data_IF_785571451515
#
_entry.id   IF_785571451515
#
_cell.length_a   1.000
_cell.length_b   1.000
_cell.length_c   1.000
_cell.angle_alpha   90.00
_cell.angle_beta   90.00
_cell.angle_gamma   90.00
#
_symmetry.space_group_name_H-M   'P 1'
#
loop_
_entity.id
_entity.type
_entity.pdbx_description
1 polymer ?
#
# COMPACT_ATOMS: atom_id res chain seq x y z
N UNK A 1 -19.39 -3.91 13.20
CA UNK A 1 -17.76 -3.21 12.81
C UNK A 1 -18.00 -2.28 11.74
N UNK A 2 -16.94 -1.54 11.88
CA UNK A 2 -16.81 -0.51 10.98
C UNK A 2 -15.21 -0.93 10.24
N UNK A 3 -15.57 -0.48 8.88
CA UNK A 3 -14.21 -0.42 8.09
C UNK A 3 -13.43 0.66 8.04
N UNK A 4 -11.94 0.51 8.76
CA UNK A 4 -11.18 2.06 8.71
C UNK A 4 -10.49 1.60 7.12
N UNK A 5 -10.29 2.39 6.53
CA UNK A 5 -8.74 2.54 5.56
C UNK A 5 -7.85 3.76 6.26
N UNK A 6 -6.95 3.22 6.11
CA UNK A 6 -6.30 4.18 6.62
C UNK A 6 -4.92 4.32 5.92
N UNK A 7 -4.43 5.66 5.53
CA UNK A 7 -3.52 6.19 4.32
C UNK A 7 -2.38 6.48 4.93
N UNK A 8 -1.53 5.74 4.46
CA UNK A 8 0.34 6.46 5.11
C UNK A 8 1.07 7.10 3.85
N UNK A 9 2.02 8.28 3.39
CA UNK A 9 2.45 8.49 3.25
C UNK A 9 4.25 7.98 3.10
N UNK A 10 5.10 8.73 2.30
CA UNK A 10 6.42 8.20 2.39
C UNK A 10 7.14 8.23 3.68
N UNK A 11 6.86 9.53 3.59
CA UNK A 11 7.54 9.80 5.25
C UNK A 11 6.75 9.16 6.86
N UNK A 12 5.73 8.92 6.66
CA UNK A 12 5.50 8.08 7.63
C UNK A 12 5.98 6.45 7.77
N UNK A 13 6.39 6.33 6.86
CA UNK A 13 7.11 5.25 6.58
C UNK A 13 8.60 4.89 6.29
N UNK A 14 9.09 5.76 6.01
CA UNK A 14 10.34 6.32 5.52
C UNK A 14 11.64 5.51 6.15
N UNK A 15 11.06 4.64 7.78
CA UNK A 15 12.72 4.11 8.35
C UNK A 15 11.56 3.40 8.77
N UNK A 16 12.53 1.82 9.27
CA UNK A 16 12.07 0.70 10.08
C UNK A 16 11.21 1.39 11.42
N UNK A 17 11.74 2.32 12.01
CA UNK A 17 11.40 2.63 13.46
C UNK A 17 9.62 3.15 12.90
N UNK A 18 9.71 3.90 11.84
CA UNK A 18 8.50 4.92 11.63
C UNK A 18 7.35 3.69 11.19
N UNK A 19 8.09 2.81 10.34
CA UNK A 19 6.89 1.20 9.77
C UNK A 19 6.52 0.70 11.37
N UNK A 20 7.53 1.17 12.29
CA UNK A 20 6.94 0.14 13.42
C UNK A 20 5.99 1.03 14.21
N UNK A 21 5.88 2.39 14.14
CA UNK A 21 5.27 3.20 14.75
C UNK A 21 3.58 3.34 14.05
N UNK A 22 3.95 3.01 12.40
CA UNK A 22 2.20 2.93 11.71
C UNK A 22 2.13 1.59 12.08
N UNK A 23 2.81 0.45 12.36
CA UNK A 23 2.02 -0.81 13.11
C UNK A 23 1.71 -0.51 14.26
N UNK A 24 1.82 -0.30 15.18
CA UNK A 24 1.29 0.35 16.32
C UNK A 24 -0.24 1.06 16.47
N UNK A 25 0.16 1.89 15.29
CA UNK A 25 -1.60 2.67 15.20
C UNK A 25 -2.03 1.80 14.72
N UNK A 26 -2.12 1.02 13.61
CA UNK A 26 -2.96 0.06 12.68
C UNK A 26 -3.43 -0.71 13.96
N UNK A 27 -2.33 -1.46 14.55
CA UNK A 27 -2.84 -2.27 15.80
C UNK A 27 -4.08 -2.20 16.71
N UNK A 28 -3.59 -0.41 16.65
CA UNK A 28 -4.58 -0.57 17.81
C UNK A 28 -6.11 0.23 17.31
N UNK A 29 -5.92 0.44 15.99
CA UNK A 29 -7.30 0.90 14.80
C UNK A 29 -7.81 -0.68 14.74
N UNK A 30 -7.34 -1.88 14.78
CA UNK A 30 -7.71 -3.14 14.86
C UNK A 30 -8.32 -3.55 16.33
N UNK A 31 -7.49 -3.38 17.22
CA UNK A 31 -7.93 -3.91 18.48
C UNK A 31 -9.11 -3.09 19.11
N UNK A 32 -9.85 -1.80 18.70
CA UNK A 32 -10.81 -1.01 18.98
C UNK A 32 -12.02 -1.64 18.08
N UNK A 33 -11.90 -2.63 17.94
CA UNK A 33 -13.04 -3.47 17.01
C UNK A 33 -12.88 -3.06 15.66
N UNK A 34 -12.37 -2.49 14.37
CA UNK A 34 -12.71 -2.22 13.30
C UNK A 34 -11.83 -3.34 12.41
N UNK A 35 -12.27 -3.39 10.90
CA UNK A 35 -11.68 -4.19 9.93
C UNK A 35 -10.67 -3.46 9.74
N UNK A 36 -9.71 -3.12 9.14
CA UNK A 36 -8.42 -2.26 8.73
C UNK A 36 -7.86 -2.56 7.44
N UNK A 37 -8.02 -1.76 6.88
CA UNK A 37 -7.10 -1.56 5.19
C UNK A 37 -6.33 -0.67 5.39
N UNK A 38 -5.11 -0.98 4.97
CA UNK A 38 -3.77 0.43 5.05
C UNK A 38 -3.41 -0.05 4.11
N UNK A 39 -3.30 1.54 3.46
CA UNK A 39 -2.64 1.83 2.21
C UNK A 39 -1.35 2.60 2.35
N UNK A 40 -0.23 2.15 1.65
CA UNK A 40 0.97 2.88 2.07
C UNK A 40 1.84 3.29 0.75
N UNK A 41 2.78 4.07 1.01
CA UNK A 41 3.73 4.42 -0.19
C UNK A 41 4.87 3.47 -0.30
N UNK A 42 5.86 4.32 -1.32
CA UNK A 42 6.94 3.76 -1.08
C UNK A 42 7.75 4.37 0.10
N UNK A 43 8.80 4.09 0.81
CA UNK A 43 9.41 4.62 1.78
C UNK A 43 10.05 5.83 1.41
N UNK A 44 10.39 6.96 2.19
CA UNK A 44 10.62 8.23 1.76
C UNK A 44 12.29 8.18 0.96
N UNK A 45 12.12 8.79 -0.54
CA UNK A 45 13.28 9.08 -1.15
C UNK A 45 13.63 7.64 -2.27
N UNK A 46 12.37 6.63 -1.54
CA UNK A 46 13.13 5.52 -2.54
C UNK A 46 12.31 5.30 -4.09
N UNK A 47 11.22 6.17 -4.44
CA UNK A 47 10.77 6.40 -5.63
C UNK A 47 11.79 7.44 -6.12
N UNK A 48 12.15 8.62 -5.98
CA UNK A 48 13.34 9.53 -6.42
C UNK A 48 14.44 8.32 -7.17
N UNK A 49 14.97 7.66 -6.16
CA UNK A 49 15.78 6.36 -6.28
C UNK A 49 15.73 5.74 -7.38
N UNK A 50 14.35 5.21 -7.70
CA UNK A 50 14.19 4.28 -8.49
C UNK A 50 13.89 5.02 -10.00
N UNK A 51 13.37 6.51 -9.68
CA UNK A 51 13.14 7.38 -11.24
C UNK A 51 14.96 7.87 -11.44
N UNK A 52 15.49 7.88 -10.50
CA UNK A 52 17.28 8.33 -10.97
C UNK A 52 17.82 6.83 -11.85
N UNK A 53 17.63 5.81 -11.72
CA UNK A 53 17.90 4.52 -12.12
C UNK A 53 17.69 4.24 -13.54
N UNK A 54 15.64 4.50 -13.66
CA UNK A 54 15.04 4.52 -15.04
C UNK A 54 15.92 5.29 -15.78
N UNK A 55 15.96 6.64 -15.71
CA UNK A 55 16.80 7.74 -16.11
C UNK A 55 17.92 8.01 -16.58
N UNK A 56 18.88 6.53 -15.25
CA UNK A 56 20.55 6.73 -15.96
C UNK A 56 20.47 5.10 -17.44
N UNK A 57 19.54 4.50 -17.14
CA UNK A 57 19.30 3.50 -17.99
C UNK A 57 18.87 3.82 -19.74
N UNK A 58 17.82 4.47 -19.55
CA UNK A 58 16.99 4.64 -21.16
C UNK A 58 16.67 6.49 -20.48
N UNK A 59 16.76 7.45 -21.79
CA UNK A 59 16.57 8.29 -21.97
C UNK A 59 14.28 7.90 -21.85
N UNK A 60 14.21 7.51 -22.87
CA UNK A 60 12.81 7.59 -22.58
C UNK A 60 12.25 6.21 -22.25
N UNK A 61 12.03 5.69 -21.10
CA UNK A 61 11.83 4.14 -20.78
C UNK A 61 10.31 4.30 -20.75
N UNK A 62 9.88 3.09 -21.17
CA UNK A 62 8.61 2.49 -21.52
C UNK A 62 7.83 3.06 -20.60
N UNK A 63 5.92 3.35 -20.29
CA UNK A 63 5.42 3.37 -19.35
C UNK A 63 5.58 2.22 -18.58
N UNK A 64 5.19 0.58 -19.41
CA UNK A 64 5.08 -0.37 -18.80
C UNK A 64 6.24 -0.73 -17.64
N UNK A 65 7.50 -0.70 -18.49
CA UNK A 65 8.93 -0.54 -17.26
C UNK A 65 9.16 0.00 -16.07
N UNK A 66 8.35 1.47 -16.63
CA UNK A 66 8.79 2.32 -15.68
C UNK A 66 8.27 1.95 -14.81
N UNK A 67 6.58 1.60 -14.42
CA UNK A 67 5.94 1.07 -13.62
C UNK A 67 6.31 -0.20 -12.89
N UNK A 68 6.55 -1.28 -13.54
CA UNK A 68 7.32 -2.32 -13.32
C UNK A 68 8.20 -2.19 -11.71
N UNK A 69 9.40 -1.00 -12.84
CA UNK A 69 10.52 -0.65 -11.69
C UNK A 69 9.88 0.39 -9.95
N UNK A 70 9.19 1.23 -10.87
CA UNK A 70 8.70 1.94 -9.39
C UNK A 70 7.50 1.40 -8.48
N UNK A 71 7.27 0.50 -8.76
CA UNK A 71 6.18 -0.31 -7.94
C UNK A 71 6.74 -1.07 -7.04
N UNK A 72 7.81 -1.82 -7.15
CA UNK A 72 8.85 -1.97 -6.28
C UNK A 72 9.40 -1.91 -5.24
N UNK A 73 9.48 -0.11 -5.02
CA UNK A 73 9.06 0.66 -3.75
C UNK A 73 8.47 0.25 -3.20
N UNK A 74 6.85 0.24 -3.31
CA UNK A 74 6.08 0.01 -2.54
C UNK A 74 5.72 -1.46 -2.41
N UNK A 75 6.61 -2.39 -3.01
CA UNK A 75 6.59 -3.89 -2.63
C UNK A 75 7.07 -4.02 -0.85
N UNK A 76 8.36 -2.91 -0.94
CA UNK A 76 9.12 -3.25 -0.14
C UNK A 76 8.35 -2.74 0.98
N UNK A 77 7.65 -1.35 1.31
CA UNK A 77 6.91 -1.34 2.28
C UNK A 77 5.78 -2.24 2.52
N UNK A 78 5.20 -2.49 1.67
CA UNK A 78 3.89 -3.62 2.25
C UNK A 78 4.34 -4.89 2.76
N UNK A 79 5.54 -5.38 2.29
CA UNK A 79 6.01 -6.66 2.83
C UNK A 79 6.49 -6.35 4.20
N UNK A 80 7.11 -5.18 4.51
CA UNK A 80 7.92 -4.47 6.05
C UNK A 80 6.72 -4.33 7.15
N UNK A 81 5.66 -3.63 6.27
CA UNK A 81 4.84 -3.72 7.41
C UNK A 81 3.62 -4.90 7.86
N UNK A 82 3.79 -5.63 6.70
CA UNK A 82 3.00 -7.13 6.74
C UNK A 82 3.96 -7.58 7.81
N UNK A 83 4.60 -7.92 7.81
CA UNK A 83 5.78 -8.70 8.83
C UNK A 83 5.93 -8.28 10.45
N UNK A 84 5.94 -6.98 10.31
CA UNK A 84 5.71 -5.97 11.68
C UNK A 84 4.55 -6.51 12.87
N UNK A 85 3.50 -6.39 11.61
CA UNK A 85 1.69 -6.38 12.56
C UNK A 85 1.58 -8.10 12.68
N UNK A 86 2.57 -9.05 11.60
CA UNK A 86 2.82 -10.32 12.20
C UNK A 86 3.27 -10.72 13.30
N UNK A 87 4.81 -10.13 13.29
CA UNK A 87 5.56 -10.04 14.30
C UNK A 87 5.08 -9.70 16.08
N UNK A 88 3.78 -9.04 15.74
CA UNK A 88 2.90 -8.03 17.02
C UNK A 88 2.07 -9.74 17.18
N UNK A 89 1.45 -10.17 16.69
CA UNK A 89 0.61 -11.25 16.93
C UNK A 89 -0.53 -10.67 15.98
N UNK A 90 -0.72 -9.94 14.69
CA UNK A 90 -1.59 -10.38 14.14
C UNK A 90 -1.75 -10.63 13.46
N UNK A 91 -2.86 -10.83 12.70
CA UNK A 91 -2.79 -11.68 11.27
C UNK A 91 -2.77 -10.75 9.77
N UNK A 92 -1.81 -10.38 9.56
CA UNK A 92 -1.77 -9.36 8.15
C UNK A 92 -1.41 -10.23 6.81
N UNK A 93 -1.95 -9.64 5.71
CA UNK A 93 -1.37 -9.48 4.45
C UNK A 93 -1.10 -8.94 3.57
N UNK A 94 -0.23 -8.51 2.82
CA UNK A 94 -0.27 -7.32 2.11
C UNK A 94 -0.82 -7.73 0.23
N UNK A 95 -0.93 -6.95 -0.50
CA UNK A 95 -1.65 -7.35 -1.81
C UNK A 95 -0.77 -6.10 -2.65
N UNK A 96 0.07 -6.66 -3.87
CA UNK A 96 0.08 -6.08 -5.03
C UNK A 96 -1.36 -5.34 -5.72
N UNK A 97 -1.00 -4.19 -6.47
CA UNK A 97 -2.66 -3.33 -7.21
C UNK A 97 -2.69 -4.52 -8.06
N UNK A 98 -2.12 -5.41 -9.06
CA UNK A 98 -2.61 -6.48 -9.62
C UNK A 98 -3.38 -7.53 -9.22
N UNK A 99 -3.22 -7.59 -7.73
CA UNK A 99 -3.89 -8.49 -7.10
C UNK A 99 -4.97 -7.95 -6.64
N UNK A 100 -5.15 -6.71 -6.12
CA UNK A 100 -6.43 -5.90 -5.62
C UNK A 100 -6.64 -4.87 -6.93
N UNK A 101 -7.33 -4.85 -7.82
CA UNK A 101 -7.60 -3.26 -9.05
C UNK A 101 -8.77 -2.43 -8.22
N UNK A 102 -8.30 -1.43 -7.72
CA UNK A 102 -9.36 -0.53 -7.35
C UNK A 102 -9.41 0.41 -8.45
N UNK A 103 -10.60 0.66 -8.92
CA UNK A 103 -11.16 1.51 -10.06
C UNK A 103 -11.91 2.80 -9.34
N UNK A 104 -10.99 3.52 -10.24
CA UNK A 104 -11.23 4.80 -10.01
C UNK A 104 -12.13 6.04 -10.76
N UNK A 105 -12.34 7.10 -10.49
CA UNK A 105 -13.23 7.66 -11.35
C UNK A 105 -12.05 8.64 -12.63
N UNK A 106 -12.58 9.39 -13.34
CA UNK A 106 -11.70 9.83 -14.25
C UNK A 106 -11.68 11.57 -14.08
N UNK A 107 -11.43 11.68 -12.83
CA UNK A 107 -10.93 13.10 -12.67
C UNK A 107 -9.87 13.21 -11.97
N UNK A 108 -8.82 12.86 -13.15
CA UNK A 108 -7.40 13.42 -12.98
C UNK A 108 -7.04 13.68 -11.39
N UNK A 109 -6.85 14.59 -10.94
CA UNK A 109 -6.03 15.02 -10.03
C UNK A 109 -6.90 15.21 -8.27
N UNK A 110 -8.61 14.52 -9.30
CA UNK A 110 -9.44 14.15 -7.87
C UNK A 110 -9.72 13.06 -7.68
N UNK A 111 -9.24 11.90 -8.54
CA UNK A 111 -9.64 10.79 -8.66
C UNK A 111 -10.09 10.09 -7.16
N UNK A 112 -11.10 9.30 -7.29
CA UNK A 112 -11.25 8.91 -6.15
C UNK A 112 -11.97 7.44 -6.44
N UNK A 113 -11.66 6.55 -5.31
CA UNK A 113 -11.85 5.22 -5.66
C UNK A 113 -13.41 4.78 -5.88
N UNK A 114 -13.76 3.90 -6.82
CA UNK A 114 -15.15 3.94 -6.70
C UNK A 114 -15.28 2.18 -6.33
N UNK A 115 -14.21 1.49 -6.84
CA UNK A 115 -14.62 -0.08 -6.43
C UNK A 115 -13.58 -0.81 -5.76
N UNK A 116 -13.60 -1.37 -5.23
CA UNK A 116 -12.24 -2.57 -4.87
C UNK A 116 -12.82 -3.77 -4.57
N UNK A 117 -12.21 -4.80 -5.77
CA UNK A 117 -12.32 -5.71 -6.48
C UNK A 117 -12.29 -6.81 -4.68
N UNK A 118 -13.41 -7.22 -4.50
CA UNK A 118 -13.40 -7.43 -2.98
C UNK A 118 -13.53 -8.95 -2.59
N UNK A 119 -13.57 -9.63 -3.35
CA UNK A 119 -14.41 -10.52 -2.73
C UNK A 119 -13.38 -11.75 -1.97
N UNK A 120 -11.84 -11.55 -2.29
CA UNK A 120 -10.66 -12.02 -1.67
C UNK A 120 -10.73 -10.95 -0.31
N UNK A 121 -10.99 -9.74 -0.55
CA UNK A 121 -10.59 -9.06 0.53
C UNK A 121 -11.74 -8.76 1.30
N UNK A 122 -12.56 -8.79 1.20
CA UNK A 122 -13.61 -9.62 2.32
C UNK A 122 -13.49 -10.19 3.42
N UNK A 123 -13.20 -11.60 2.06
CA UNK A 123 -13.03 -12.86 2.75
C UNK A 123 -12.06 -12.51 4.03
N UNK A 124 -10.56 -12.15 3.72
CA UNK A 124 -9.80 -11.67 4.59
C UNK A 124 -9.98 -11.07 5.75
N UNK A 125 -10.92 -9.95 5.32
CA UNK A 125 -11.51 -9.09 6.29
C UNK A 125 -12.26 -10.17 7.98
N UNK A 126 -12.87 -10.48 7.53
CA UNK A 126 -13.99 -11.44 8.13
C UNK A 126 -13.51 -12.35 8.42
N UNK A 127 -12.01 -12.56 8.26
CA UNK A 127 -11.15 -13.77 9.11
C UNK A 127 -10.38 -13.17 10.17
N UNK A 128 -10.34 -12.00 10.35
CA UNK A 128 -9.92 -11.10 10.94
C UNK A 128 -8.17 -10.70 10.51
N UNK A 129 -8.14 -10.62 8.99
CA UNK A 129 -6.96 -10.62 8.66
C UNK A 129 -6.63 -8.59 8.41
N UNK A 130 -5.81 -8.32 8.34
CA UNK A 130 -5.59 -6.89 8.35
C UNK A 130 -4.64 -6.56 7.12
N UNK A 131 -5.36 -5.86 6.15
CA UNK A 131 -5.00 -5.43 4.70
C UNK A 131 -3.97 -4.70 4.38
N UNK A 132 -3.03 -4.80 3.92
CA UNK A 132 -2.19 -3.84 3.61
C UNK A 132 -2.08 -3.47 1.91
N UNK A 133 -1.95 -2.67 1.17
CA UNK A 133 -2.06 -2.24 -0.36
C UNK A 133 -1.60 -1.39 -0.61
N UNK A 134 -0.16 -1.59 -1.68
CA UNK A 134 0.46 -0.74 -2.66
C UNK A 134 -0.62 0.77 -2.73
N UNK A 135 0.25 2.06 -2.67
CA UNK A 135 -0.78 2.86 -2.50
C UNK A 135 -0.66 3.19 -3.72
N UNK A 136 0.59 3.26 -4.71
CA UNK A 136 0.58 3.49 -6.16
C UNK A 136 -0.52 3.35 -7.42
N UNK A 137 -1.61 2.70 -6.99
CA UNK A 137 -2.40 1.87 -7.46
C UNK A 137 -3.43 2.82 -7.87
N UNK A 138 -3.82 3.55 -7.36
CA UNK A 138 -4.64 4.49 -7.82
C UNK A 138 -4.51 5.20 -10.04
N UNK A 139 -4.35 4.12 -10.47
CA UNK A 139 -4.76 4.73 -11.47
C UNK A 139 -5.93 5.74 -12.06
N UNK A 140 -4.86 6.78 -12.57
CA UNK A 140 -6.04 7.80 -12.65
C UNK A 140 -6.17 7.34 -14.33
N UNK A 141 -6.32 6.66 -15.31
CA UNK A 141 -6.22 5.80 -16.39
C UNK A 141 -5.49 5.82 -17.09
#
# INVERSE_FOLDING_TARGET
MSLVVQKYGGTSVGTIERIRNVANRVAKTYDDGNDVVVVVSAMSGETNRLVSLANEMCEFPSDREYDVLVSTGEQVTISLLSMCLQSMGYNAKSYLGSQIPMITDNAHAKARIKHIEEKKIREDLKNGTIIIVAGFQGIDE
#
